data_IF_811900475219
#
_entry.id   IF_811900475219
#
_cell.length_a   1.000
_cell.length_b   1.000
_cell.length_c   1.000
_cell.angle_alpha   90.00
_cell.angle_beta   90.00
_cell.angle_gamma   90.00
#
_symmetry.space_group_name_H-M   'P 1'
#
loop_
_entity.id
_entity.type
_entity.pdbx_description
1 polymer ?
#
# COMPACT_ATOMS: atom_id res chain seq x y z
N UNK A 1 -16.33 -50.25 26.84
CA UNK A 1 -16.42 -49.27 26.80
C UNK A 1 -14.65 -48.64 26.27
N UNK A 2 -14.87 -48.35 24.82
CA UNK A 2 -13.77 -47.79 24.85
C UNK A 2 -13.21 -46.62 23.23
N UNK A 3 -14.72 -46.05 23.52
CA UNK A 3 -15.23 -45.46 21.93
C UNK A 3 -15.07 -43.70 22.21
N UNK A 4 -15.44 -43.64 23.34
CA UNK A 4 -15.59 -41.80 23.39
C UNK A 4 -14.07 -41.09 23.90
N UNK A 5 -13.11 -41.56 23.49
CA UNK A 5 -11.91 -40.95 23.36
C UNK A 5 -11.51 -40.75 22.24
N UNK A 6 -11.80 -41.46 21.17
CA UNK A 6 -11.58 -41.28 20.08
C UNK A 6 -12.81 -40.15 19.54
N UNK A 7 -13.68 -39.70 19.64
CA UNK A 7 -14.31 -38.88 19.29
C UNK A 7 -14.06 -37.77 19.74
N UNK A 8 -13.86 -37.62 21.02
CA UNK A 8 -12.82 -36.64 21.09
C UNK A 8 -11.75 -35.78 20.96
N UNK A 9 -10.89 -36.76 20.92
CA UNK A 9 -9.89 -36.48 19.88
C UNK A 9 -10.15 -36.17 18.53
N UNK A 10 -10.62 -36.74 17.51
CA UNK A 10 -11.59 -36.39 16.50
C UNK A 10 -12.02 -34.95 16.39
N UNK A 11 -12.84 -34.18 17.52
CA UNK A 11 -13.38 -33.40 17.55
C UNK A 11 -12.40 -32.26 17.84
N UNK A 12 -11.21 -32.10 19.00
CA UNK A 12 -10.37 -31.36 19.37
C UNK A 12 -9.78 -31.49 17.45
N UNK A 13 -9.32 -32.10 16.56
CA UNK A 13 -8.78 -32.31 15.84
C UNK A 13 -9.30 -31.04 14.52
N UNK A 14 -10.64 -30.90 14.32
CA UNK A 14 -11.84 -30.32 13.87
C UNK A 14 -11.34 -28.76 14.44
N UNK A 15 -11.87 -28.53 15.86
CA UNK A 15 -11.29 -27.18 16.31
C UNK A 15 -10.35 -26.71 16.21
N UNK A 16 -9.05 -27.43 16.21
CA UNK A 16 -7.87 -27.32 16.31
C UNK A 16 -7.55 -26.88 13.99
N UNK A 17 -8.03 -27.49 13.11
CA UNK A 17 -7.84 -27.05 11.80
C UNK A 17 -9.03 -25.63 11.38
N UNK A 18 -10.13 -25.62 12.52
CA UNK A 18 -10.95 -24.30 12.44
C UNK A 18 -10.10 -22.86 12.98
N UNK A 19 -9.44 -23.18 13.40
CA UNK A 19 -8.45 -22.28 13.92
C UNK A 19 -7.73 -21.99 13.27
N UNK A 20 -6.87 -22.49 12.91
CA UNK A 20 -5.90 -22.66 11.45
C UNK A 20 -6.84 -21.76 10.19
N UNK A 21 -8.00 -21.83 9.85
CA UNK A 21 -8.62 -21.18 8.88
C UNK A 21 -8.81 -20.05 9.37
N UNK A 22 -9.16 -19.27 10.42
CA UNK A 22 -8.75 -17.92 11.17
C UNK A 22 -7.63 -17.22 10.69
N UNK A 23 -6.56 -17.40 10.77
CA UNK A 23 -5.22 -16.37 10.53
C UNK A 23 -5.09 -16.17 9.38
N UNK A 24 -6.01 -16.74 7.89
CA UNK A 24 -5.73 -16.05 6.96
C UNK A 24 -6.08 -14.91 6.50
N UNK A 25 -6.82 -14.16 7.72
CA UNK A 25 -8.26 -13.10 7.25
C UNK A 25 -7.43 -11.44 7.77
N UNK A 26 -5.59 -11.69 7.75
CA UNK A 26 -4.79 -10.34 7.82
C UNK A 26 -4.12 -10.47 6.61
N UNK A 27 -4.95 -10.25 6.01
CA UNK A 27 -4.07 -9.44 4.47
C UNK A 27 -4.19 -8.28 4.94
N UNK A 28 -3.04 -7.49 5.32
CA UNK A 28 -2.77 -6.01 5.34
C UNK A 28 -3.63 -5.60 3.92
N UNK A 29 -4.66 -4.79 4.71
CA UNK A 29 -5.37 -4.15 3.42
C UNK A 29 -5.01 -2.58 3.17
N UNK A 30 -3.65 -2.09 4.39
CA UNK A 30 -2.65 -1.64 3.68
C UNK A 30 -2.05 -1.35 2.44
N UNK A 31 -2.91 -1.79 1.41
CA UNK A 31 -2.38 -1.25 -0.29
C UNK A 31 -0.98 -0.64 0.33
N UNK A 32 0.10 -0.83 -0.51
CA UNK A 32 0.66 0.20 -0.93
C UNK A 32 0.85 1.27 -1.38
N UNK A 33 -0.19 1.87 -1.22
CA UNK A 33 -0.89 2.98 -2.45
C UNK A 33 0.06 4.14 -2.51
N UNK A 34 0.27 4.06 -3.54
CA UNK A 34 1.48 5.08 -3.71
C UNK A 34 0.88 6.41 -4.32
N UNK A 35 1.09 7.46 -4.91
CA UNK A 35 0.81 8.04 -6.07
C UNK A 35 1.92 8.90 -6.59
N UNK A 36 2.51 9.09 -7.90
CA UNK A 36 3.42 9.47 -8.73
C UNK A 36 3.03 10.84 -9.13
N UNK A 37 3.99 11.72 -7.97
CA UNK A 37 3.49 13.83 -8.74
C UNK A 37 4.51 13.97 -8.98
N UNK A 38 4.47 15.00 -9.94
CA UNK A 38 5.58 15.51 -10.61
C UNK A 38 4.81 17.22 -10.59
N UNK A 39 5.82 18.19 -9.91
CA UNK A 39 5.96 19.23 -10.14
C UNK A 39 6.83 20.33 -10.18
N UNK A 40 6.99 21.65 -10.38
CA UNK A 40 7.98 22.50 -10.40
C UNK A 40 9.21 22.65 -8.95
N UNK A 41 10.41 22.36 -9.06
CA UNK A 41 11.23 22.77 -7.70
C UNK A 41 11.27 23.82 -7.73
N UNK A 42 11.69 24.48 -6.38
CA UNK A 42 11.81 25.56 -5.61
C UNK A 42 10.47 25.76 -4.52
N UNK A 43 10.16 24.70 -3.04
CA UNK A 43 9.45 25.29 -2.64
C UNK A 43 7.76 25.07 -2.80
N UNK A 44 7.61 25.15 -3.95
CA UNK A 44 6.11 24.75 -4.11
C UNK A 44 5.30 23.92 -3.30
N UNK A 45 6.05 22.78 -2.82
CA UNK A 45 5.40 21.81 -1.94
C UNK A 45 6.14 21.45 -1.11
N UNK A 46 5.57 22.45 0.75
CA UNK A 46 6.28 21.91 1.44
C UNK A 46 6.77 20.28 1.85
N UNK A 47 7.73 19.86 2.07
CA UNK A 47 7.90 18.77 2.85
C UNK A 47 7.04 18.36 3.87
N UNK A 48 6.33 19.18 4.77
CA UNK A 48 5.73 18.61 5.93
C UNK A 48 4.04 18.54 5.28
N UNK A 49 3.67 19.42 3.96
CA UNK A 49 2.55 19.16 3.94
C UNK A 49 2.47 17.47 3.36
N UNK A 50 3.40 16.97 2.32
CA UNK A 50 3.45 15.75 2.10
C UNK A 50 3.72 14.71 3.01
N UNK A 51 3.97 14.93 4.23
CA UNK A 51 4.23 14.37 5.43
C UNK A 51 3.07 13.89 6.02
N UNK A 52 2.36 15.09 6.56
CA UNK A 52 0.90 15.38 6.58
C UNK A 52 0.22 14.66 5.80
N UNK A 53 0.23 14.29 4.64
CA UNK A 53 -0.45 13.83 3.86
C UNK A 53 -0.63 12.36 4.11
N UNK A 54 0.90 12.11 3.79
CA UNK A 54 1.17 10.56 4.14
C UNK A 54 0.52 9.91 5.43
N UNK A 55 0.96 10.50 6.74
CA UNK A 55 0.55 10.73 7.81
C UNK A 55 -1.01 10.39 8.38
N UNK A 56 -1.88 11.37 7.40
CA UNK A 56 -3.43 11.14 7.40
C UNK A 56 -3.96 10.41 7.08
N UNK A 57 -3.23 10.02 5.55
CA UNK A 57 -4.09 8.96 4.56
C UNK A 57 -3.16 7.67 4.40
N UNK A 58 -2.09 7.18 5.16
CA UNK A 58 -1.71 6.39 4.84
C UNK A 58 -0.82 5.72 3.33
N UNK A 59 -1.40 7.08 2.14
CA UNK A 59 -0.37 6.82 1.20
C UNK A 59 0.83 7.68 0.77
N UNK A 60 1.73 6.72 -0.11
CA UNK A 60 3.16 7.30 -0.66
C UNK A 60 2.92 8.21 -1.39
N UNK A 61 3.78 9.11 -1.06
CA UNK A 61 4.45 10.05 -2.32
C UNK A 61 5.31 10.11 -2.72
N UNK A 62 5.65 9.33 -4.03
CA UNK A 62 6.74 9.63 -4.96
C UNK A 62 6.30 11.02 -5.54
N UNK A 63 7.36 11.63 -4.84
CA UNK A 63 7.61 13.07 -5.33
C UNK A 63 8.55 13.26 -5.84
N UNK A 64 8.38 14.27 -7.66
CA UNK A 64 9.65 14.28 -8.69
C UNK A 64 9.67 15.98 -8.98
N UNK A 65 10.55 16.40 -8.83
CA UNK A 65 10.77 17.83 -8.96
C UNK A 65 11.38 17.96 -10.52
N UNK A 66 10.94 18.84 -11.06
CA UNK A 66 11.39 19.75 -12.53
C UNK A 66 11.73 20.97 -12.00
N UNK A 67 13.19 21.38 -13.17
CA UNK A 67 13.24 22.66 -13.26
C UNK A 67 13.00 23.49 -14.28
N UNK A 68 12.48 22.76 -15.29
CA UNK A 68 12.08 23.51 -16.26
C UNK A 68 10.72 22.92 -17.36
N UNK A 69 10.43 23.53 -18.38
CA UNK A 69 8.71 22.68 -18.79
C UNK A 69 9.72 21.84 -20.02
N UNK A 70 10.99 22.29 -20.68
CA UNK A 70 12.00 21.23 -21.48
C UNK A 70 11.67 19.61 -20.85
N UNK A 71 12.41 19.84 -19.44
CA UNK A 71 12.49 18.12 -18.45
C UNK A 71 11.28 17.89 -18.42
N UNK A 72 9.82 18.95 -18.16
CA UNK A 72 8.96 17.94 -18.12
C UNK A 72 8.28 17.35 -19.13
N UNK A 73 8.39 18.37 -20.51
CA UNK A 73 7.89 17.32 -21.44
C UNK A 73 8.66 16.33 -21.80
N UNK A 74 10.30 16.23 -21.73
CA UNK A 74 11.01 15.32 -22.25
C UNK A 74 10.65 13.61 -21.38
N UNK A 75 9.91 14.11 -19.74
CA UNK A 75 9.93 12.90 -19.22
C UNK A 75 8.55 12.17 -19.57
N UNK A 76 7.60 13.31 -20.05
CA UNK A 76 6.25 12.97 -20.21
C UNK A 76 5.76 12.14 -21.40
N UNK A 77 6.96 12.55 -22.49
CA UNK A 77 7.18 11.63 -23.79
C UNK A 77 8.12 10.39 -24.01
N UNK A 78 9.07 10.26 -22.85
CA UNK A 78 9.51 9.03 -22.37
C UNK A 78 8.39 8.03 -21.78
N UNK A 79 7.57 8.65 -21.13
CA UNK A 79 6.99 7.72 -20.35
C UNK A 79 5.37 8.20 -20.25
N UNK A 80 4.16 8.53 -20.57
CA UNK A 80 3.36 8.73 -20.40
C UNK A 80 2.67 8.51 -19.29
N UNK A 81 2.09 7.53 -18.92
CA UNK A 81 1.47 7.21 -17.97
C UNK A 81 2.32 6.83 -16.55
N UNK A 82 3.40 8.02 -16.47
CA UNK A 82 4.41 7.80 -14.87
C UNK A 82 4.34 7.97 -14.35
N UNK A 83 3.03 9.47 -14.36
CA UNK A 83 2.77 10.09 -13.12
C UNK A 83 0.94 10.28 -13.10
N UNK A 84 0.65 10.65 -11.72
CA UNK A 84 -0.72 10.04 -11.86
C UNK A 84 -1.54 12.03 -11.26
N UNK A 85 -0.49 13.18 -11.03
CA UNK A 85 -0.36 13.88 -11.30
C UNK A 85 0.62 14.55 -11.51
N UNK A 86 0.98 15.74 -12.36
CA UNK A 86 1.93 17.03 -13.13
C UNK A 86 1.03 18.21 -13.11
N UNK A 87 2.19 18.76 -12.72
CA UNK A 87 2.05 20.33 -13.20
C UNK A 87 3.29 21.09 -13.74
#
# INVERSE_FOLDING_TARGET
MKNSKFGKLSVLLIIALLMVSLVGCAKDTSSDEQINLMSWGGDFIPREVITEFEEETGIKVNYKEVTSNEDTQSLLEANPNQYDLAV
#
